data_IF_466018723186
#
_entry.id   IF_466018723186
#
_cell.length_a   1.000
_cell.length_b   1.000
_cell.length_c   1.000
_cell.angle_alpha   90.00
_cell.angle_beta   90.00
_cell.angle_gamma   90.00
#
_symmetry.space_group_name_H-M   'P 1'
#
loop_
_entity.id
_entity.type
_entity.pdbx_description
1 polymer ?
#
# COMPACT_ATOMS: atom_id res chain seq x y z
N UNK A 1 6.82 11.57 -10.37
CA UNK A 1 6.18 11.09 -9.44
C UNK A 1 7.36 11.08 -8.62
N UNK A 2 6.87 10.67 -6.76
CA UNK A 2 7.95 9.99 -5.85
C UNK A 2 7.65 9.05 -5.81
N UNK A 3 8.82 7.96 -5.91
CA UNK A 3 9.01 6.31 -5.80
C UNK A 3 9.13 6.41 -4.30
N UNK A 4 8.52 5.41 -3.74
CA UNK A 4 8.72 5.19 -2.02
C UNK A 4 8.43 3.55 -2.33
N UNK A 5 9.28 2.97 -0.78
CA UNK A 5 9.07 1.81 -0.28
C UNK A 5 9.16 1.81 1.05
N UNK A 6 7.82 1.25 1.84
CA UNK A 6 7.36 1.07 3.11
C UNK A 6 7.72 -0.33 3.34
N UNK A 7 8.28 -0.61 3.92
CA UNK A 7 8.98 -1.89 4.70
C UNK A 7 8.11 -2.61 5.40
N UNK A 8 7.89 -1.32 6.37
CA UNK A 8 6.49 -1.96 7.36
C UNK A 8 5.50 -1.26 7.86
N UNK A 9 4.30 -0.73 7.24
CA UNK A 9 3.24 -0.52 8.04
C UNK A 9 2.23 -0.86 8.36
N UNK A 10 1.74 -0.49 9.69
CA UNK A 10 0.80 -1.11 10.39
C UNK A 10 -0.84 -0.62 10.06
N UNK A 11 -1.44 -1.24 9.44
CA UNK A 11 -2.84 -0.65 8.97
C UNK A 11 -3.94 -1.45 9.94
N UNK A 12 -5.30 -0.93 9.60
CA UNK A 12 -6.22 -1.92 10.22
C UNK A 12 -6.65 -3.66 9.42
N UNK A 13 -5.95 -3.35 8.37
CA UNK A 13 -6.51 -4.68 7.70
C UNK A 13 -5.28 -5.80 7.90
N UNK A 14 -4.11 -5.02 8.60
CA UNK A 14 -2.58 -6.04 9.28
C UNK A 14 -1.38 -5.36 8.69
N UNK A 15 -0.02 -5.90 8.75
CA UNK A 15 1.63 -5.12 8.86
C UNK A 15 1.62 -5.38 7.36
N UNK A 16 1.75 -4.24 6.86
CA UNK A 16 1.80 -4.23 5.08
C UNK A 16 3.29 -3.46 4.89
N UNK A 17 3.76 -4.70 3.40
CA UNK A 17 5.18 -4.06 2.97
C UNK A 17 4.76 -3.19 1.65
N UNK A 18 4.68 -1.91 1.22
CA UNK A 18 4.25 -1.72 -0.01
C UNK A 18 5.39 -0.97 -1.19
N UNK A 19 5.45 -1.09 -2.09
CA UNK A 19 6.46 -0.15 -3.00
C UNK A 19 5.21 0.40 -4.48
N UNK A 20 5.35 1.18 -4.43
CA UNK A 20 4.81 2.32 -5.28
C UNK A 20 5.22 3.74 -5.81
N UNK A 21 4.73 4.60 -6.23
CA UNK A 21 4.66 5.37 -6.93
C UNK A 21 3.47 6.89 -6.12
N UNK A 22 4.07 8.08 -5.47
CA UNK A 22 3.11 9.09 -5.19
C UNK A 22 2.97 9.52 -6.39
N UNK A 23 1.40 10.41 -6.64
CA UNK A 23 1.48 11.28 -7.32
C UNK A 23 2.35 12.75 -6.92
N UNK A 24 2.30 13.75 -7.21
CA UNK A 24 2.73 14.93 -6.85
C UNK A 24 2.04 16.09 -6.46
N UNK A 25 0.57 15.58 -7.36
CA UNK A 25 -0.58 16.31 -7.39
C UNK A 25 -1.56 15.88 -6.04
N UNK A 26 -2.74 16.24 -5.45
CA UNK A 26 -3.14 16.03 -4.38
C UNK A 26 -4.66 14.78 -4.98
N UNK A 27 -4.49 15.39 -6.89
CA UNK A 27 -5.61 15.04 -7.72
C UNK A 27 -5.04 13.36 -8.18
N UNK A 28 -3.26 13.27 -8.23
CA UNK A 28 -2.74 11.84 -8.37
C UNK A 28 -2.92 10.55 -7.68
N UNK A 29 -3.65 9.44 -7.64
CA UNK A 29 -3.37 8.40 -7.11
C UNK A 29 -2.31 8.08 -6.67
N UNK A 30 -2.53 7.38 -5.53
CA UNK A 30 -1.18 6.03 -5.05
C UNK A 30 -1.22 5.23 -6.10
N UNK A 31 -0.05 4.91 -6.77
CA UNK A 31 -0.10 3.98 -7.44
C UNK A 31 1.06 2.54 -6.80
N UNK A 32 0.19 1.74 -6.37
CA UNK A 32 0.94 0.54 -5.97
C UNK A 32 1.58 -0.20 -6.68
N UNK A 33 3.05 -0.27 -6.87
CA UNK A 33 3.37 -1.74 -8.12
C UNK A 33 3.39 -3.04 -7.13
N UNK A 34 3.57 -3.69 -5.91
CA UNK A 34 3.78 -4.58 -4.94
C UNK A 34 3.36 -3.87 -3.80
N UNK A 35 2.09 -4.76 -3.40
CA UNK A 35 1.55 -4.95 -1.52
C UNK A 35 1.63 -6.39 -1.17
N UNK A 36 2.77 -6.70 0.02
CA UNK A 36 2.67 -7.57 0.78
C UNK A 36 2.13 -7.58 2.00
N UNK A 37 1.35 -8.66 2.55
CA UNK A 37 0.95 -8.64 3.90
C UNK A 37 1.47 -9.56 5.04
N UNK A 38 2.33 -9.10 6.03
CA UNK A 38 2.38 -10.05 7.12
C UNK A 38 1.46 -11.22 7.37
N UNK A 39 1.65 -12.73 6.87
CA UNK A 39 0.96 -13.67 6.95
C UNK A 39 2.06 -14.31 8.24
N UNK A 40 1.73 -15.93 8.89
CA UNK A 40 2.29 -16.32 10.09
C UNK A 40 4.14 -16.65 9.65
N UNK A 41 4.10 -17.00 8.29
CA UNK A 41 5.32 -17.66 7.43
C UNK A 41 6.15 -16.55 7.20
N UNK A 42 5.87 -15.39 7.21
CA UNK A 42 6.61 -14.25 6.18
C UNK A 42 5.70 -13.43 5.36
N UNK A 43 6.20 -12.80 4.68
CA UNK A 43 5.28 -11.45 3.46
C UNK A 43 4.89 -12.52 2.17
N UNK A 44 3.55 -12.29 2.08
CA UNK A 44 2.23 -12.83 1.16
C UNK A 44 2.13 -11.72 0.29
N UNK A 45 2.28 -11.55 -0.69
CA UNK A 45 2.40 -10.40 -2.04
C UNK A 45 0.96 -10.77 -2.69
N UNK A 46 0.17 -9.98 -2.43
CA UNK A 46 -1.41 -9.68 -2.88
C UNK A 46 -1.52 -9.16 -3.91
N UNK A 47 -2.78 -9.86 -4.84
CA UNK A 47 -2.95 -9.64 -6.06
C UNK A 47 -3.44 -8.50 -6.70
N UNK A 48 -2.88 -7.55 -6.99
CA UNK A 48 -3.46 -6.02 -7.26
C UNK A 48 -4.59 -5.75 -8.42
N UNK A 49 -4.60 -7.03 -9.34
CA UNK A 49 -5.79 -7.40 -10.33
C UNK A 49 -7.21 -7.61 -9.43
N UNK A 50 -7.27 -8.49 -8.27
CA UNK A 50 -8.27 -8.39 -7.76
C UNK A 50 -8.89 -7.03 -6.57
N UNK A 51 -10.45 -7.49 -7.03
CA UNK A 51 -11.04 -6.00 -6.67
C UNK A 51 -11.26 -6.11 -4.80
N UNK A 52 -10.81 -7.04 -4.24
CA UNK A 52 -11.32 -7.17 -2.86
C UNK A 52 -9.96 -6.53 -2.00
N UNK A 53 -8.63 -6.87 -2.92
CA UNK A 53 -7.14 -6.08 -2.46
C UNK A 53 -7.64 -4.29 -2.62
N UNK A 54 -7.65 -4.22 -4.01
CA UNK A 54 -8.53 -3.10 -4.44
C UNK A 54 -8.95 -2.48 -3.56
N UNK A 55 -10.60 -2.51 -2.84
CA UNK A 55 -11.46 -2.40 -1.85
C UNK A 55 -10.31 -2.05 -0.71
N UNK A 56 -9.49 -3.14 0.01
CA UNK A 56 -8.66 -3.02 1.21
C UNK A 56 -7.80 -1.67 0.70
N UNK A 57 -7.05 -1.98 0.04
CA UNK A 57 -6.52 -0.56 -0.38
C UNK A 57 -6.86 0.81 -0.01
N UNK A 58 -8.29 1.00 -0.72
CA UNK A 58 -8.67 2.26 -0.70
C UNK A 58 -8.81 2.77 1.15
N UNK A 59 -8.94 1.32 2.22
CA UNK A 59 -9.38 1.91 3.31
C UNK A 59 -8.15 2.27 3.84
N UNK A 60 -7.05 2.03 3.87
CA UNK A 60 -5.76 2.11 4.19
C UNK A 60 -5.06 3.98 3.26
N UNK A 61 -5.42 4.22 2.35
CA UNK A 61 -4.60 4.78 1.56
C UNK A 61 -4.36 5.97 2.43
N UNK A 62 -5.20 6.90 3.31
CA UNK A 62 -5.03 8.41 4.08
C UNK A 62 -3.83 7.69 4.86
N UNK A 63 -4.03 6.28 5.94
CA UNK A 63 -2.61 5.82 6.59
C UNK A 63 -1.01 5.74 5.65
N UNK A 64 -0.87 5.42 4.29
CA UNK A 64 -0.28 5.51 3.67
C UNK A 64 0.28 6.79 3.03
N UNK A 65 -0.97 7.55 2.81
CA UNK A 65 -0.26 9.22 2.77
C UNK A 65 0.93 9.61 3.92
N UNK A 66 -0.70 9.35 5.10
CA UNK A 66 0.66 10.24 6.49
C UNK A 66 1.27 9.79 6.56
N UNK A 67 2.15 8.66 6.32
CA UNK A 67 3.38 7.94 6.21
C UNK A 67 4.59 8.08 5.64
N UNK A 68 3.65 8.92 4.37
CA UNK A 68 4.96 9.40 3.47
C UNK A 68 5.02 10.66 2.95
N UNK A 69 4.63 11.87 4.17
CA UNK A 69 4.32 12.77 4.45
C UNK A 69 5.40 13.41 5.58
#
# INVERSE_FOLDING_TARGET
MKQFHITRLHTRIGTLRLTGALGRSPSVPIIYHKVEIMGTDGWLELDLSSNSVKHALTQIEHTVLEHLL
#
